data_IF_181073513257
#
_entry.id   IF_181073513257
#
_cell.length_a   1.000
_cell.length_b   1.000
_cell.length_c   1.000
_cell.angle_alpha   90.00
_cell.angle_beta   90.00
_cell.angle_gamma   90.00
#
_symmetry.space_group_name_H-M   'P 1'
#
loop_
_entity.id
_entity.type
_entity.pdbx_description
1 polymer ?
#
# COMPACT_ATOMS: atom_id res chain seq x y z
N UNK A 1 9.53 6.38 21.98
CA UNK A 1 9.63 6.49 20.57
C UNK A 1 8.67 5.63 19.36
N UNK A 2 7.77 5.01 20.14
CA UNK A 2 7.15 3.81 19.74
C UNK A 2 6.06 3.68 19.69
N UNK A 3 5.13 4.49 18.45
CA UNK A 3 3.76 4.11 18.36
C UNK A 3 3.43 4.50 16.95
N UNK A 4 4.71 4.19 15.98
CA UNK A 4 4.27 4.06 14.26
C UNK A 4 2.92 3.56 13.53
N UNK A 5 2.75 2.00 14.40
CA UNK A 5 1.76 1.39 13.34
C UNK A 5 0.36 2.08 14.23
N UNK A 6 0.15 2.64 15.51
CA UNK A 6 -1.15 3.07 16.64
C UNK A 6 -1.43 4.83 15.18
N UNK A 7 0.24 5.27 15.30
CA UNK A 7 -0.39 6.44 14.84
C UNK A 7 -1.26 6.18 13.29
N UNK A 8 -0.67 5.63 12.43
CA UNK A 8 -1.01 5.17 11.09
C UNK A 8 -2.40 4.76 11.21
N UNK A 9 -2.90 3.37 11.99
CA UNK A 9 -4.49 3.30 12.34
C UNK A 9 -5.62 4.70 12.40
N UNK A 10 -4.70 5.40 13.22
CA UNK A 10 -5.80 6.82 13.47
C UNK A 10 -5.54 7.71 12.47
N UNK A 11 -5.27 7.20 11.37
CA UNK A 11 -5.37 8.03 10.03
C UNK A 11 -4.48 9.22 9.65
N UNK A 12 -3.23 9.16 11.21
CA UNK A 12 -2.16 10.41 10.98
C UNK A 12 -1.05 9.81 10.59
N UNK A 13 -0.03 10.42 9.46
CA UNK A 13 0.99 10.35 8.71
C UNK A 13 1.79 10.29 9.62
N UNK A 14 2.78 9.04 9.66
CA UNK A 14 4.05 8.54 10.41
C UNK A 14 5.26 9.89 10.48
N UNK A 15 5.71 10.01 11.51
CA UNK A 15 6.64 11.13 11.58
C UNK A 15 7.67 10.31 10.63
N UNK A 16 8.37 10.89 9.81
CA UNK A 16 9.68 10.19 9.12
C UNK A 16 9.04 10.10 7.35
N UNK A 17 7.98 10.08 6.98
CA UNK A 17 7.60 9.68 5.89
C UNK A 17 7.73 10.53 4.93
N UNK A 18 8.82 11.35 4.51
CA UNK A 18 9.18 12.45 3.59
C UNK A 18 9.33 12.21 2.48
N UNK A 19 8.62 12.81 1.78
CA UNK A 19 8.03 13.04 -0.01
C UNK A 19 7.29 12.51 -0.84
N UNK A 20 6.86 13.15 -1.81
CA UNK A 20 5.56 12.66 -1.86
C UNK A 20 5.07 11.23 -2.78
N UNK A 21 5.93 10.74 -3.26
CA UNK A 21 6.06 9.41 -3.64
C UNK A 21 6.31 8.16 -2.60
N UNK A 22 6.95 8.34 -1.62
CA UNK A 22 6.78 7.68 -0.32
C UNK A 22 5.28 7.78 0.58
N UNK A 23 4.57 8.88 0.79
CA UNK A 23 3.39 8.68 1.23
C UNK A 23 2.17 9.02 0.14
N UNK A 24 2.57 8.46 -1.05
CA UNK A 24 1.65 8.25 -1.67
C UNK A 24 1.52 6.54 -1.86
N UNK A 25 2.49 6.16 -1.58
CA UNK A 25 2.74 4.82 -1.17
C UNK A 25 2.23 4.23 -0.09
N UNK A 26 2.43 4.87 1.13
CA UNK A 26 1.78 3.99 2.17
C UNK A 26 0.85 4.09 2.10
N UNK A 27 -0.33 5.00 1.63
CA UNK A 27 -1.43 5.43 1.68
C UNK A 27 -2.27 3.81 0.55
N UNK A 28 -1.42 3.60 -0.08
CA UNK A 28 -2.36 2.87 -1.20
C UNK A 28 -1.88 1.34 -0.26
N UNK A 29 -0.64 1.26 0.15
CA UNK A 29 -0.67 -0.15 0.94
C UNK A 29 -1.49 -0.12 2.50
N UNK A 30 -1.66 0.56 3.12
CA UNK A 30 -2.26 1.05 4.09
C UNK A 30 -3.73 0.85 3.48
N UNK A 31 -4.28 1.90 2.78
CA UNK A 31 -5.58 1.30 2.26
C UNK A 31 -5.82 0.28 1.46
N UNK A 32 -4.91 -0.42 1.09
CA UNK A 32 -5.19 -2.20 1.16
C UNK A 32 -5.14 -2.71 2.59
N UNK A 33 -4.42 -2.48 3.73
CA UNK A 33 -4.63 -3.59 4.96
C UNK A 33 -5.72 -3.25 5.02
N UNK A 34 -6.42 -1.95 5.31
CA UNK A 34 -7.34 -1.58 6.15
C UNK A 34 -8.86 -1.65 4.93
N UNK A 35 -8.63 -2.28 3.96
CA UNK A 35 -9.49 -3.12 3.27
C UNK A 35 -9.66 -4.38 3.18
N UNK A 36 -8.40 -5.15 3.55
CA UNK A 36 -8.45 -6.70 4.18
C UNK A 36 -8.71 -6.52 5.56
N UNK A 37 -9.11 -5.92 6.24
CA UNK A 37 -9.15 -5.65 7.59
C UNK A 37 -10.42 -5.26 7.68
N UNK A 38 -11.36 -4.37 6.86
CA UNK A 38 -12.95 -4.32 6.50
C UNK A 38 -13.49 -6.06 6.21
N UNK A 39 -13.28 -5.60 5.09
CA UNK A 39 -13.87 -7.29 4.44
C UNK A 39 -13.87 -8.86 5.84
N UNK A 40 -12.94 -8.64 6.36
CA UNK A 40 -12.72 -9.86 7.61
C UNK A 40 -13.03 -9.69 8.74
N UNK A 41 -13.85 -8.35 9.03
CA UNK A 41 -14.19 -7.58 10.09
C UNK A 41 -15.46 -8.59 11.14
N UNK A 42 -16.16 -9.41 10.25
CA UNK A 42 -16.67 -10.40 10.77
C UNK A 42 -16.41 -11.58 10.93
N UNK A 43 -15.43 -11.83 10.61
CA UNK A 43 -14.70 -13.30 10.60
C UNK A 43 -14.03 -13.62 11.71
N UNK A 44 -13.79 -14.76 11.85
CA UNK A 44 -12.88 -15.25 13.45
C UNK A 44 -11.39 -14.96 13.30
N UNK A 45 -10.95 -14.72 12.03
CA UNK A 45 -9.61 -14.70 11.67
C UNK A 45 -9.05 -13.70 10.72
N UNK A 46 -7.96 -12.76 11.46
CA UNK A 46 -7.59 -11.71 11.26
C UNK A 46 -7.14 -12.12 9.44
N UNK A 47 -6.88 -11.18 8.96
CA UNK A 47 -6.13 -11.35 7.14
C UNK A 47 -4.71 -12.07 7.42
N UNK A 48 -4.14 -12.83 6.48
CA UNK A 48 -2.94 -13.26 7.13
C UNK A 48 -2.45 -12.15 5.74
N UNK A 49 -0.69 -12.00 6.25
CA UNK A 49 0.11 -11.88 5.08
C UNK A 49 -0.43 -11.47 3.47
N UNK A 50 -0.36 -12.89 3.37
CA UNK A 50 -0.24 -13.34 2.06
C UNK A 50 -1.46 -12.32 1.32
N UNK A 51 -2.88 -12.38 1.96
CA UNK A 51 -3.75 -11.92 1.62
C UNK A 51 -3.90 -10.45 1.27
N UNK A 52 -3.14 -9.92 2.29
CA UNK A 52 -2.72 -8.14 2.10
C UNK A 52 -1.75 -8.14 1.14
N UNK A 53 -0.57 -9.48 0.29
CA UNK A 53 0.33 -8.79 -0.13
C UNK A 53 -0.52 -9.06 -1.96
N UNK A 54 -1.06 -10.18 -1.73
CA UNK A 54 -2.30 -10.88 -3.02
C UNK A 54 -2.84 -9.32 -3.28
N UNK A 55 -3.49 -8.64 -2.30
CA UNK A 55 -4.31 -7.13 -2.29
C UNK A 55 -3.44 -5.78 -3.02
N UNK A 56 -2.26 -6.10 -2.57
CA UNK A 56 -1.43 -4.82 -2.76
C UNK A 56 -0.92 -5.33 -4.45
N UNK A 57 -0.90 -6.59 -5.19
CA UNK A 57 -0.70 -6.92 -6.40
C UNK A 57 -2.00 -6.55 -7.11
N UNK A 58 -2.99 -6.65 -6.43
CA UNK A 58 -4.12 -6.44 -7.21
C UNK A 58 -3.91 -4.96 -7.37
N UNK A 59 -3.62 -4.38 -6.81
CA UNK A 59 -3.79 -3.18 -7.33
C UNK A 59 -2.68 -2.39 -7.80
N UNK A 60 -1.30 -3.19 -7.38
CA UNK A 60 -0.27 -3.14 -8.48
C UNK A 60 -0.78 -2.82 -9.89
N UNK A 61 -1.27 -4.04 -10.72
CA UNK A 61 -1.56 -4.42 -11.98
C UNK A 61 -2.68 -3.47 -12.18
N UNK A 62 -3.47 -3.30 -11.90
CA UNK A 62 -4.57 -2.24 -12.03
C UNK A 62 -3.76 -0.51 -12.37
N UNK A 63 -3.21 -0.53 -11.26
CA UNK A 63 -2.28 1.09 -11.18
C UNK A 63 -1.72 0.75 -12.61
N UNK A 64 -0.57 -0.48 -12.73
CA UNK A 64 -0.05 -0.37 -14.02
C UNK A 64 -1.06 -0.13 -15.69
N UNK A 65 -1.35 -0.84 -15.45
CA UNK A 65 -2.78 -0.66 -16.92
C UNK A 65 -3.24 0.86 -16.76
N UNK A 66 -3.99 1.23 -15.75
CA UNK A 66 -4.21 2.83 -15.65
C UNK A 66 -3.07 3.70 -16.11
N UNK A 67 -1.86 3.82 -15.84
CA UNK A 67 -0.90 4.90 -16.02
C UNK A 67 -0.09 4.28 -17.62
N UNK A 68 -0.40 2.67 -17.78
CA UNK A 68 0.02 2.81 -19.37
C UNK A 68 -0.80 3.11 -20.15
N UNK A 69 -2.39 3.12 -20.15
CA UNK A 69 -3.21 3.91 -20.76
C UNK A 69 -3.15 5.25 -20.78
N UNK A 70 -2.58 5.88 -19.81
CA UNK A 70 -2.66 7.27 -19.82
C UNK A 70 -1.38 8.15 -20.16
N UNK A 71 -0.60 7.31 -20.81
CA UNK A 71 1.16 7.35 -21.12
C UNK A 71 1.69 8.05 -20.24
N UNK A 72 1.96 7.67 -18.49
CA UNK A 72 2.45 8.44 -17.34
C UNK A 72 3.29 6.79 -16.95
N UNK A 73 3.66 6.15 -17.87
CA UNK A 73 4.58 4.82 -17.26
C UNK A 73 5.97 5.50 -16.28
N UNK A 74 6.26 6.59 -16.59
CA UNK A 74 7.39 6.79 -15.55
C UNK A 74 7.00 7.56 -14.28
N UNK A 75 5.91 8.12 -14.31
CA UNK A 75 5.41 8.42 -12.88
C UNK A 75 5.20 7.14 -12.07
N UNK A 76 4.36 5.93 -12.56
CA UNK A 76 4.11 4.74 -12.16
C UNK A 76 5.45 3.91 -11.53
N UNK A 77 6.21 3.96 -12.38
CA UNK A 77 7.58 3.18 -12.04
C UNK A 77 8.37 3.85 -11.00
N UNK A 78 8.13 5.17 -10.72
CA UNK A 78 9.20 6.40 -9.97
C UNK A 78 8.18 6.02 -8.07
N UNK A 79 6.94 5.84 -8.38
CA UNK A 79 5.84 5.60 -7.32
C UNK A 79 6.03 3.96 -6.98
N UNK A 80 6.10 2.77 -7.45
CA UNK A 80 6.39 1.78 -7.42
C UNK A 80 7.39 0.96 -7.27
N UNK A 81 8.80 1.78 -7.31
CA UNK A 81 9.88 1.51 -6.98
C UNK A 81 10.26 1.03 -5.89
N UNK A 82 10.11 1.27 -4.66
CA UNK A 82 10.21 1.01 -3.69
C UNK A 82 9.40 -0.53 -3.02
N UNK A 83 8.03 -0.69 -3.46
CA UNK A 83 7.46 -1.88 -3.10
C UNK A 83 8.27 -2.63 -4.03
N UNK A 84 8.64 -2.56 -5.29
CA UNK A 84 9.17 -3.75 -6.41
C UNK A 84 10.31 -4.29 -5.45
N UNK A 85 11.16 -3.36 -4.47
CA UNK A 85 12.31 -3.90 -3.93
C UNK A 85 12.22 -4.69 -2.40
N UNK A 86 10.87 -4.11 -2.02
CA UNK A 86 10.36 -4.51 -0.63
C UNK A 86 9.95 -6.03 -0.76
N UNK A 87 8.82 -5.63 -2.07
CA UNK A 87 7.65 -7.14 -1.70
C UNK A 87 8.54 -8.45 -3.20
N UNK A 88 9.50 -8.08 -3.65
CA UNK A 88 10.29 -8.87 -4.39
C UNK A 88 11.49 -9.48 -4.59
N UNK A 89 11.36 -10.34 -3.04
CA UNK A 89 12.99 -10.87 -2.71
C UNK A 89 12.50 -11.97 -2.40
#
# INVERSE_FOLDING_TARGET
MENYPLVAILGVTPVGLNGRAKKYLFNILFTAALKCITIRWLKLDAPSYNIWIQKVWDIYQMEQITYQLRLKKETFTTRWRLVLALLMQ
#
